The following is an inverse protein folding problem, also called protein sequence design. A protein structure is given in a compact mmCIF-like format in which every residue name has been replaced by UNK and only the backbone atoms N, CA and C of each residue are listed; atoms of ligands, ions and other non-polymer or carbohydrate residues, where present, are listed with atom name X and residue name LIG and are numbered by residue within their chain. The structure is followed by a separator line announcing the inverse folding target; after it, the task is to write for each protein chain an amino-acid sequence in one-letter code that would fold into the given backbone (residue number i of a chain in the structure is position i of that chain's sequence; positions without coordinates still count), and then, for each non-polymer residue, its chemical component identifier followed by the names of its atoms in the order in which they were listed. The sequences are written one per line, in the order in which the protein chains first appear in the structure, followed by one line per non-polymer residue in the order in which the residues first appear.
data_IF_823063057455
#
_entry.id   IF_823063057455
#
_cell.length_a   1.000
_cell.length_b   1.000
_cell.length_c   1.000
_cell.angle_alpha   90.00
_cell.angle_beta   90.00
_cell.angle_gamma   90.00
#
_symmetry.space_group_name_H-M   'P 1'
#
loop_
_entity.id
_entity.type
_entity.pdbx_description
1 polymer ?
#
# COMPACT_ATOMS: atom_id res chain seq x y z
N UNK A 1 -2.01 6.50 -24.64
CA UNK A 1 -2.48 7.46 -24.41
C UNK A 1 -3.36 7.41 -23.34
N UNK A 2 -3.97 8.10 -22.06
CA UNK A 2 -4.56 7.27 -21.07
C UNK A 2 -5.30 8.51 -20.61
N UNK A 3 -6.85 8.88 -20.61
CA UNK A 3 -7.62 9.92 -20.61
C UNK A 3 -8.61 9.73 -19.19
N UNK A 4 -8.82 10.45 -17.69
CA UNK A 4 -9.96 9.97 -16.56
C UNK A 4 -11.10 10.65 -17.32
N UNK A 5 -11.62 10.58 -16.34
CA UNK A 5 -13.24 11.07 -16.83
C UNK A 5 -13.30 12.66 -16.91
N UNK A 6 -11.72 13.27 -16.53
CA UNK A 6 -11.95 14.90 -16.73
C UNK A 6 -11.40 14.81 -17.79
N UNK A 7 -11.35 13.94 -18.74
CA UNK A 7 -10.80 14.42 -20.11
C UNK A 7 -9.12 14.65 -20.64
N UNK A 8 -8.36 14.86 -19.26
CA UNK A 8 -6.88 15.23 -19.18
C UNK A 8 -5.97 14.14 -20.19
N UNK A 9 -5.70 14.35 -21.02
CA UNK A 9 -4.60 13.09 -21.71
C UNK A 9 -3.60 13.28 -21.15
N UNK A 10 -2.89 12.29 -20.51
CA UNK A 10 -1.45 12.34 -20.52
C UNK A 10 -0.90 10.47 -21.28
N UNK A 11 0.92 10.94 -21.42
CA UNK A 11 1.16 9.36 -22.11
C UNK A 11 1.62 8.56 -20.80
N UNK A 12 1.33 7.33 -21.63
CA UNK A 12 1.68 6.02 -20.44
C UNK A 12 3.09 6.42 -19.38
N UNK A 13 3.74 6.84 -20.19
CA UNK A 13 4.92 6.86 -19.11
C UNK A 13 4.95 8.07 -18.37
N UNK A 14 4.22 9.20 -18.49
CA UNK A 14 3.80 10.21 -17.82
C UNK A 14 2.93 9.92 -16.67
N UNK A 15 2.00 9.41 -16.71
CA UNK A 15 1.15 8.33 -16.01
C UNK A 15 2.33 7.36 -14.52
N UNK A 16 2.78 6.77 -14.91
CA UNK A 16 3.74 5.73 -14.48
C UNK A 16 4.40 6.78 -13.57
N UNK A 17 5.43 7.75 -14.36
CA UNK A 17 6.25 8.58 -13.51
C UNK A 17 5.36 9.21 -11.94
N UNK A 18 4.68 10.05 -12.63
CA UNK A 18 3.76 10.42 -11.64
C UNK A 18 3.27 9.82 -10.60
N UNK A 19 2.22 8.70 -11.03
CA UNK A 19 2.22 7.47 -9.60
C UNK A 19 3.37 7.43 -9.19
N UNK A 20 4.24 6.47 -9.48
CA UNK A 20 5.73 6.51 -8.97
C UNK A 20 6.00 7.47 -7.68
N UNK A 21 5.82 8.52 -8.47
CA UNK A 21 6.28 9.94 -7.69
C UNK A 21 5.77 10.42 -6.19
N UNK A 22 4.44 10.20 -6.28
CA UNK A 22 3.07 10.23 -5.33
C UNK A 22 3.11 9.31 -4.33
N UNK A 23 3.53 7.85 -4.95
CA UNK A 23 3.81 7.02 -4.07
C UNK A 23 4.61 6.97 -2.74
N UNK A 24 6.25 6.98 -3.82
CA UNK A 24 7.49 6.81 -3.39
C UNK A 24 7.55 8.01 -2.46
N UNK A 25 7.75 9.07 -3.16
CA UNK A 25 8.32 10.49 -2.31
C UNK A 25 7.26 11.21 -1.51
N UNK A 26 5.70 10.92 -1.97
CA UNK A 26 4.83 12.02 -1.15
C UNK A 26 4.39 11.08 -0.13
N UNK A 27 4.33 9.85 -0.41
CA UNK A 27 3.60 8.62 0.47
C UNK A 27 2.40 8.95 0.04
N UNK A 28 1.68 9.54 -1.04
CA UNK A 28 0.20 9.57 -1.03
C UNK A 28 -0.31 8.49 -2.13
N UNK A 29 -0.98 7.62 -1.49
CA UNK A 29 -1.57 6.27 -2.11
C UNK A 29 -3.59 6.83 -2.19
N UNK A 30 -3.70 7.22 -1.37
CA UNK A 30 -5.27 7.15 -0.89
C UNK A 30 -5.52 8.26 -1.48
N UNK A 31 -5.26 9.59 -1.92
CA UNK A 31 -5.49 11.16 -2.40
C UNK A 31 -4.66 11.12 -3.60
N UNK A 32 -4.60 10.56 -4.41
CA UNK A 32 -3.82 10.37 -5.98
C UNK A 32 -4.84 11.39 -6.75
N UNK A 33 -4.98 12.48 -7.56
CA UNK A 33 -5.77 13.14 -8.10
C UNK A 33 -4.96 13.10 -9.67
N UNK A 34 -6.22 13.63 -10.44
CA UNK A 34 -5.05 14.13 -12.15
C UNK A 34 -4.02 14.80 -11.74
N UNK A 35 -3.23 14.70 -12.87
CA UNK A 35 -1.80 15.27 -12.63
C UNK A 35 -2.27 16.93 -13.22
N UNK A 36 -3.39 17.26 -13.75
CA UNK A 36 -3.66 18.75 -14.30
C UNK A 36 -3.92 19.48 -12.85
N UNK A 37 -2.85 20.59 -13.13
CA UNK A 37 -3.43 21.81 -11.50
C UNK A 37 -4.27 21.87 -11.27
N UNK A 38 -5.80 22.30 -11.97
CA UNK A 38 -6.73 22.38 -11.83
C UNK A 38 -8.05 21.56 -11.62
N UNK A 39 -7.29 20.19 -11.31
CA UNK A 39 -8.38 18.90 -11.52
C UNK A 39 -8.34 17.93 -10.19
N UNK A 40 -8.84 17.87 -9.52
CA UNK A 40 -9.00 17.80 -8.51
C UNK A 40 -9.88 16.07 -8.54
N UNK A 41 -10.22 15.69 -9.61
CA UNK A 41 -10.51 14.12 -9.85
C UNK A 41 -9.72 13.06 -9.26
N UNK A 42 -9.67 12.18 -8.43
CA UNK A 42 -9.04 11.49 -8.18
C UNK A 42 -8.87 9.94 -9.18
N UNK A 43 -7.39 9.63 -9.01
CA UNK A 43 -7.35 8.39 -10.09
C UNK A 43 -8.41 6.68 -9.35
N UNK A 44 -8.88 6.15 -9.70
CA UNK A 44 -9.24 4.95 -9.31
C UNK A 44 -8.31 4.22 -9.16
N UNK A 45 -7.99 2.76 -7.78
CA UNK A 45 -7.19 1.93 -7.96
C UNK A 45 -6.96 0.76 -8.56
N UNK A 46 -7.79 0.81 -9.90
CA UNK A 46 -7.66 0.05 -10.72
C UNK A 46 -6.58 0.68 -11.75
N UNK A 47 -7.21 1.94 -11.81
CA UNK A 47 -6.27 2.54 -13.01
C UNK A 47 -4.32 2.50 -12.25
N UNK A 48 -4.52 3.22 -11.00
CA UNK A 48 -3.08 2.68 -10.42
C UNK A 48 -2.55 1.57 -10.82
N UNK A 49 -3.16 0.40 -10.01
CA UNK A 49 -2.89 -0.89 -10.21
C UNK A 49 -2.47 -1.22 -11.74
N UNK A 50 -3.30 -1.19 -12.94
CA UNK A 50 -2.65 -0.88 -14.12
C UNK A 50 -1.41 -0.66 -14.56
N UNK A 51 -1.46 0.74 -14.02
CA UNK A 51 -0.01 1.33 -15.01
C UNK A 51 1.36 0.54 -13.95
N UNK A 52 0.88 0.07 -12.62
CA UNK A 52 1.48 -0.28 -11.81
C UNK A 52 1.80 -1.63 -11.90
N UNK A 53 1.57 -2.30 -12.92
CA UNK A 53 1.57 -3.80 -13.19
C UNK A 53 3.06 -4.39 -13.69
N UNK A 54 3.87 -3.53 -14.10
CA UNK A 54 5.74 -3.91 -14.45
C UNK A 54 6.21 -3.95 -13.31
N UNK A 55 5.32 -2.93 -12.45
CA UNK A 55 6.61 -2.58 -11.20
C UNK A 55 6.06 -3.14 -9.93
N UNK A 56 6.02 -4.29 -9.33
CA UNK A 56 5.77 -4.88 -8.14
C UNK A 56 6.31 -3.79 -6.98
N UNK A 57 7.33 -3.67 -6.91
CA UNK A 57 8.02 -2.91 -5.84
C UNK A 57 7.21 -1.59 -5.43
N UNK A 58 6.51 -0.71 -6.65
CA UNK A 58 5.93 0.42 -6.49
C UNK A 58 4.42 0.30 -5.89
N UNK A 59 3.88 -1.02 -6.56
CA UNK A 59 2.57 -1.71 -6.09
C UNK A 59 2.42 -2.36 -4.52
N UNK A 60 3.61 -3.18 -4.26
CA UNK A 60 3.85 -3.09 -2.72
C UNK A 60 3.67 -1.95 -1.54
N UNK A 61 4.66 -0.86 -2.32
CA UNK A 61 4.78 0.48 -1.31
C UNK A 61 3.17 0.91 -1.14
N UNK A 62 2.18 1.43 -2.57
CA UNK A 62 1.03 1.72 -2.86
C UNK A 62 -0.03 0.55 -1.72
N UNK A 63 -0.34 -0.95 -1.98
CA UNK A 63 -0.77 -1.46 -1.21
C UNK A 63 -0.68 -1.24 0.90
N UNK A 64 0.78 -1.12 0.83
CA UNK A 64 1.19 -1.11 1.81
C UNK A 64 0.65 0.64 3.12
N UNK A 65 0.49 1.27 1.86
CA UNK A 65 -0.03 2.83 2.64
C UNK A 65 -1.20 2.71 2.39
N UNK A 66 -2.24 2.56 1.97
CA UNK A 66 -3.90 2.22 1.70
C UNK A 66 -4.12 1.08 3.03
N UNK A 67 -3.37 0.02 3.51
CA UNK A 67 -3.59 -0.49 4.15
C UNK A 67 -3.04 0.08 5.53
N UNK A 68 -2.06 0.81 5.62
CA UNK A 68 -1.20 1.38 7.06
C UNK A 68 -2.81 1.43 7.94
N UNK A 69 -3.46 2.95 7.48
CA UNK A 69 -4.14 2.56 8.73
C UNK A 69 -5.24 1.67 9.08
N UNK A 70 -5.18 0.64 8.66
CA UNK A 70 -5.80 -0.15 9.23
C UNK A 70 -5.00 -1.35 9.76
N UNK A 71 -3.63 -1.05 9.57
CA UNK A 71 -2.46 -1.71 10.63
C UNK A 71 -2.68 -1.03 12.08
N UNK A 72 -2.25 0.35 11.63
CA UNK A 72 -2.13 1.03 12.68
C UNK A 72 -3.49 1.66 13.69
N UNK A 73 -5.04 1.75 13.51
CA UNK A 73 -6.02 1.04 14.42
C UNK A 73 -6.44 -0.25 14.82
N UNK A 74 -5.47 -1.14 14.44
CA UNK A 74 -6.19 -2.11 14.83
C UNK A 74 -5.00 -2.89 15.09
N UNK A 75 -4.93 -2.92 17.11
CA UNK A 75 -4.07 -3.73 17.88
C UNK A 75 -4.15 -5.31 17.28
N UNK A 76 -4.98 -5.93 16.48
CA UNK A 76 -4.15 -7.70 16.20
C UNK A 76 -3.76 -7.51 14.88
N UNK A 77 -3.57 -6.37 14.26
CA UNK A 77 -3.15 -6.40 12.50
C UNK A 77 -1.69 -5.49 12.98
N UNK A 78 -0.52 -6.12 12.59
CA UNK A 78 0.82 -5.81 12.55
C UNK A 78 1.68 -5.78 11.00
N UNK A 79 2.10 -5.38 10.37
CA UNK A 79 2.77 -5.41 8.84
C UNK A 79 4.51 -6.35 9.61
N UNK A 80 4.39 -7.51 8.72
CA UNK A 80 5.78 -8.55 9.03
C UNK A 80 6.85 -7.19 9.02
N UNK A 81 8.25 -7.89 9.79
CA UNK A 81 8.84 -7.28 9.41
C UNK A 81 10.20 -7.60 8.92
N UNK A 82 9.85 -8.92 8.06
CA UNK A 82 10.47 -9.84 6.86
C UNK A 82 11.10 -8.44 5.77
N UNK A 83 12.08 -8.39 4.99
CA UNK A 83 12.67 -8.04 4.57
C UNK A 83 11.54 -8.26 2.79
N UNK A 84 11.29 -7.10 2.00
CA UNK A 84 10.53 -7.20 0.95
C UNK A 84 8.87 -8.25 1.31
N UNK A 85 8.39 -8.61 2.77
CA UNK A 85 7.50 -9.22 2.82
C UNK A 85 6.19 -8.47 2.31
N UNK A 86 5.93 -7.31 3.40
CA UNK A 86 4.80 -6.74 3.61
C UNK A 86 3.54 -7.64 3.43
N UNK A 87 3.38 -8.94 4.19
CA UNK A 87 2.40 -9.20 4.50
C UNK A 87 2.04 -8.93 6.03
N UNK A 88 0.45 -8.88 5.97
CA UNK A 88 0.17 -7.77 7.22
C UNK A 88 -0.57 -9.41 8.24
N UNK A 89 -0.06 -9.41 9.55
CA UNK A 89 -0.17 -10.64 10.16
C UNK A 89 -1.09 -9.95 11.14
N UNK A 90 -2.05 -11.25 11.21
CA UNK A 90 -3.27 -10.99 11.60
C UNK A 90 -3.38 -11.61 13.16
N UNK A 91 -3.18 -11.37 14.21
CA UNK A 91 -3.11 -12.29 15.45
C UNK A 91 -4.70 -12.39 16.00
N UNK A 92 -5.13 -13.30 15.41
CA UNK A 92 -6.74 -14.37 16.00
C UNK A 92 -6.49 -14.51 17.18
N UNK A 93 -4.99 -15.76 17.64
CA UNK A 93 -4.90 -15.73 19.12
C UNK A 93 -4.53 -14.94 20.44
N UNK A 94 -5.04 -13.72 20.06
CA UNK A 94 -4.75 -12.51 21.46
C UNK A 94 -5.78 -12.69 22.26
N UNK A 95 -6.05 -14.16 22.76
CA UNK A 95 -6.75 -14.13 24.22
C UNK A 95 -6.30 -13.27 24.71
N UNK A 96 -6.95 -12.30 25.15
CA UNK A 96 -7.10 -11.29 26.50
C UNK A 96 -6.73 -12.09 27.55
N UNK A 97 -6.00 -12.91 27.95
CA UNK A 97 -5.86 -13.42 29.33
C UNK A 97 -4.16 -13.30 29.63
N UNK A 98 -3.58 -13.04 28.78
CA UNK A 98 -1.76 -12.94 29.47
C UNK A 98 -1.05 -11.81 28.42
N UNK A 99 -0.61 -10.48 28.82
CA UNK A 99 0.41 -9.58 28.16
C UNK A 99 1.76 -10.60 27.60
N UNK A 100 1.65 -11.60 27.33
CA UNK A 100 3.22 -12.02 27.04
C UNK A 100 3.06 -12.06 24.93
N UNK A 101 4.19 -11.27 25.00
CA UNK A 101 4.91 -11.01 23.56
C UNK A 101 4.52 -12.70 23.17
N UNK A 102 3.92 -12.84 22.19
CA UNK A 102 3.56 -14.34 21.22
C UNK A 102 4.94 -13.67 20.07
N UNK A 103 5.54 -15.12 20.17
CA UNK A 103 6.15 -15.22 18.43
C UNK A 103 5.76 -15.68 17.77
N UNK A 104 5.65 -14.98 16.54
CA UNK A 104 4.80 -15.27 15.53
C UNK A 104 5.60 -15.72 14.13
N UNK A 105 5.59 -16.48 13.48
CA UNK A 105 6.21 -16.97 12.23
C UNK A 105 5.49 -16.52 10.68
N UNK A 106 6.04 -15.52 10.40
CA UNK A 106 5.06 -15.51 9.10
C UNK A 106 5.23 -16.41 8.05
N UNK A 107 4.03 -16.94 7.21
CA UNK A 107 3.85 -18.20 6.55
C UNK A 107 4.81 -17.82 5.09
N UNK A 108 5.12 -16.57 4.91
CA UNK A 108 4.88 -15.86 3.43
C UNK A 108 6.54 -16.20 3.26
N UNK A 109 7.03 -15.45 4.37
CA UNK A 109 8.24 -15.16 4.35
C UNK A 109 9.68 -15.89 5.15
N UNK A 110 8.74 -16.65 6.08
CA UNK A 110 9.89 -17.61 7.36
C UNK A 110 10.07 -16.36 8.24
N UNK A 111 10.00 -14.89 8.29
CA UNK A 111 10.34 -14.38 9.43
C UNK A 111 9.98 -14.44 11.08
N UNK A 112 10.45 -15.00 11.89
CA UNK A 112 9.64 -15.21 12.67
C UNK A 112 10.14 -13.79 13.98
N UNK A 113 8.89 -13.12 14.58
CA UNK A 113 9.41 -11.94 15.49
C UNK A 113 8.28 -12.06 16.68
N UNK A 114 8.30 -11.25 17.68
CA UNK A 114 7.52 -10.97 18.72
C UNK A 114 6.18 -10.15 18.15
N UNK A 115 5.54 -10.71 18.18
CA UNK A 115 4.47 -9.64 18.46
C UNK A 115 4.14 -9.00 20.01
N UNK A 116 4.04 -7.83 20.02
CA UNK A 116 3.27 -7.27 21.15
C UNK A 116 1.70 -6.29 21.21
#
# INVERSE_FOLDING_TARGET
MFSLKCKHTFCNDCWKGYLINKIINEGLAQTIACPDLQCEILVDDETITKFLDDNEFVKHIYTKIILNSYVENNPRARWCPGKKCGCIINATSLTSAYNYAQLITCDHCQTSFCFQ
#
